data_IF_837386785644
#
_entry.id   IF_837386785644
#
_cell.length_a   1.000
_cell.length_b   1.000
_cell.length_c   1.000
_cell.angle_alpha   90.00
_cell.angle_beta   90.00
_cell.angle_gamma   90.00
#
_symmetry.space_group_name_H-M   'P 1'
#
loop_
_entity.id
_entity.type
_entity.pdbx_description
1 polymer ?
#
# COMPACT_ATOMS: atom_id res chain seq x y z
N UNK A 1 7.68 -7.14 -29.13
CA UNK A 1 6.55 -6.61 -29.24
C UNK A 1 5.04 -7.61 -29.02
N UNK A 2 5.21 -8.82 -29.64
CA UNK A 2 4.12 -9.97 -29.58
C UNK A 2 3.41 -10.03 -28.51
N UNK A 3 4.62 -10.72 -27.44
CA UNK A 3 3.94 -10.88 -26.22
C UNK A 3 3.42 -9.67 -25.21
N UNK A 4 3.58 -8.41 -25.72
CA UNK A 4 3.05 -7.27 -25.06
C UNK A 4 1.46 -7.56 -25.62
N UNK A 5 1.43 -7.27 -26.57
CA UNK A 5 0.30 -7.40 -27.43
C UNK A 5 -0.67 -8.28 -26.73
N UNK A 6 -0.38 -9.56 -26.71
CA UNK A 6 -1.11 -10.86 -26.53
C UNK A 6 -1.67 -10.22 -24.80
N UNK A 7 -0.68 -9.74 -23.73
CA UNK A 7 -0.88 -9.51 -22.84
C UNK A 7 -2.15 -8.64 -23.23
N UNK A 8 -2.28 -7.53 -23.87
CA UNK A 8 -2.78 -6.42 -23.76
C UNK A 8 -4.59 -6.89 -24.64
N UNK A 9 -4.42 -8.18 -25.04
CA UNK A 9 -5.46 -8.33 -25.81
C UNK A 9 -6.30 -9.22 -25.18
N UNK A 10 -5.49 -10.48 -24.85
CA UNK A 10 -5.55 -10.98 -23.23
C UNK A 10 -6.80 -10.46 -22.31
N UNK A 11 -5.73 -9.53 -21.88
CA UNK A 11 -6.17 -8.61 -20.73
C UNK A 11 -7.88 -7.82 -20.70
N UNK A 12 -7.76 -7.21 -22.38
CA UNK A 12 -9.24 -6.27 -22.63
C UNK A 12 -10.06 -7.22 -23.09
N UNK A 13 -9.89 -8.86 -23.72
CA UNK A 13 -11.25 -10.12 -23.95
C UNK A 13 -11.71 -10.70 -22.52
N UNK A 14 -10.68 -10.64 -21.43
CA UNK A 14 -11.38 -10.94 -20.08
C UNK A 14 -11.93 -9.92 -19.50
N UNK A 15 -11.46 -8.89 -19.23
CA UNK A 15 -12.17 -7.71 -18.71
C UNK A 15 -13.53 -7.07 -19.49
N UNK A 16 -13.75 -7.18 -20.88
CA UNK A 16 -15.09 -6.78 -21.38
C UNK A 16 -15.92 -8.58 -21.41
N UNK A 17 -15.17 -9.37 -21.41
CA UNK A 17 -16.42 -10.69 -20.42
C UNK A 17 -16.58 -10.44 -19.53
N UNK A 18 -15.27 -10.05 -18.06
CA UNK A 18 -16.26 -9.85 -16.74
C UNK A 18 -17.01 -8.83 -16.52
N UNK A 19 -16.98 -7.84 -17.07
CA UNK A 19 -17.58 -6.71 -17.06
C UNK A 19 -19.18 -7.08 -17.78
N UNK A 20 -18.89 -7.74 -18.71
CA UNK A 20 -20.16 -8.23 -19.56
C UNK A 20 -21.02 -9.02 -18.50
N UNK A 21 -20.65 -10.19 -18.47
CA UNK A 21 -20.91 -11.32 -17.10
C UNK A 21 -21.77 -10.72 -15.87
N UNK A 22 -20.36 -9.88 -15.34
CA UNK A 22 -21.01 -8.98 -14.02
C UNK A 22 -22.91 -8.44 -14.31
N UNK A 23 -22.61 -7.56 -15.30
CA UNK A 23 -23.38 -7.11 -15.81
C UNK A 23 -24.98 -8.26 -15.93
N UNK A 24 -24.80 -9.04 -16.91
CA UNK A 24 -25.12 -9.94 -17.25
C UNK A 24 -25.71 -10.69 -15.67
N UNK A 25 -25.62 -11.26 -15.02
CA UNK A 25 -26.28 -11.67 -13.88
C UNK A 25 -26.40 -11.05 -12.80
N UNK A 26 -26.33 -9.74 -12.66
CA UNK A 26 -27.10 -8.83 -11.99
C UNK A 26 -28.02 -8.38 -12.61
N UNK A 27 -28.44 -7.64 -13.75
CA UNK A 27 -29.82 -7.34 -14.21
C UNK A 27 -30.44 -8.53 -15.22
N UNK A 28 -29.78 -9.39 -15.63
CA UNK A 28 -30.85 -10.05 -15.99
C UNK A 28 -31.26 -11.68 -15.24
N UNK A 29 -32.71 -11.72 -15.23
CA UNK A 29 -33.31 -12.87 -14.34
C UNK A 29 -32.91 -14.32 -15.24
N UNK A 30 -33.43 -13.98 -16.63
CA UNK A 30 -32.68 -15.55 -17.75
C UNK A 30 -30.84 -15.80 -17.81
N UNK A 31 -30.44 -15.21 -17.28
CA UNK A 31 -28.69 -15.52 -17.11
C UNK A 31 -28.66 -15.81 -15.80
N UNK A 32 -29.27 -15.85 -14.94
CA UNK A 32 -29.38 -16.36 -13.70
C UNK A 32 -30.24 -18.02 -13.54
N UNK A 33 -31.33 -17.80 -14.25
CA UNK A 33 -31.97 -18.71 -14.75
C UNK A 33 -30.98 -20.08 -15.67
N UNK A 34 -30.22 -19.16 -16.63
CA UNK A 34 -29.38 -20.29 -16.81
C UNK A 34 -28.12 -20.58 -16.44
N UNK A 35 -27.68 -19.98 -15.18
CA UNK A 35 -26.54 -20.29 -13.90
C UNK A 35 -27.33 -21.81 -13.59
N UNK A 36 -28.73 -21.40 -12.83
CA UNK A 36 -29.38 -22.24 -11.99
C UNK A 36 -29.66 -23.72 -12.80
N UNK A 37 -29.84 -24.05 -14.25
CA UNK A 37 -29.79 -24.85 -15.15
C UNK A 37 -28.26 -25.85 -15.31
N UNK A 38 -27.50 -24.86 -15.76
CA UNK A 38 -25.86 -25.28 -15.91
C UNK A 38 -24.99 -25.19 -14.52
N UNK A 39 -25.62 -26.09 -13.41
CA UNK A 39 -24.32 -25.52 -12.52
C UNK A 39 -23.41 -26.56 -12.30
N UNK A 40 -23.26 -27.49 -13.24
CA UNK A 40 -22.01 -28.47 -13.83
C UNK A 40 -20.85 -27.15 -14.26
N UNK A 41 -20.94 -26.50 -15.06
CA UNK A 41 -20.05 -25.95 -15.24
C UNK A 41 -19.90 -24.54 -14.57
N UNK A 42 -20.99 -23.72 -14.27
CA UNK A 42 -21.10 -22.46 -13.76
C UNK A 42 -21.32 -22.09 -12.25
N UNK A 43 -21.34 -23.15 -11.29
CA UNK A 43 -21.29 -23.16 -10.16
C UNK A 43 -20.21 -22.63 -9.69
N UNK A 44 -20.23 -21.76 -8.30
CA UNK A 44 -18.65 -20.82 -8.02
C UNK A 44 -18.09 -22.19 -7.61
N UNK A 45 -18.49 -23.20 -7.55
CA UNK A 45 -16.95 -24.31 -7.09
C UNK A 45 -16.51 -24.72 -8.31
N UNK A 46 -17.33 -25.19 -9.16
CA UNK A 46 -17.08 -25.50 -10.46
C UNK A 46 -16.35 -24.69 -11.10
N UNK A 47 -16.12 -23.43 -11.54
CA UNK A 47 -15.36 -22.67 -11.63
C UNK A 47 -14.40 -22.28 -11.33
N UNK A 48 -14.10 -22.51 -9.43
CA UNK A 48 -12.80 -22.51 -9.11
C UNK A 48 -12.18 -23.72 -9.63
N UNK A 49 -12.62 -24.61 -9.98
CA UNK A 49 -11.74 -26.48 -10.37
C UNK A 49 -11.70 -25.87 -11.71
N UNK A 50 -12.47 -25.74 -12.81
CA UNK A 50 -12.08 -25.42 -14.20
C UNK A 50 -10.98 -24.19 -14.04
N UNK A 51 -10.88 -23.19 -13.19
CA UNK A 51 -9.50 -22.37 -12.91
C UNK A 51 -8.59 -22.75 -12.70
N UNK A 52 -8.37 -23.63 -11.77
CA UNK A 52 -7.44 -24.77 -11.41
C UNK A 52 -6.56 -25.54 -12.32
N UNK A 53 -7.60 -25.93 -12.85
CA UNK A 53 -7.44 -27.16 -14.56
C UNK A 53 -6.63 -26.02 -15.49
N UNK A 54 -7.46 -25.00 -15.91
CA UNK A 54 -7.07 -24.00 -16.87
C UNK A 54 -5.76 -23.20 -16.31
N UNK A 55 -4.97 -23.26 -15.16
CA UNK A 55 -3.26 -23.10 -14.32
C UNK A 55 -2.53 -24.04 -15.25
N UNK A 56 -2.98 -25.55 -14.57
CA UNK A 56 -2.64 -26.31 -14.92
C UNK A 56 -1.95 -26.59 -16.45
N UNK A 57 -2.69 -26.21 -17.11
CA UNK A 57 -2.89 -26.12 -18.41
C UNK A 57 -1.69 -24.71 -19.44
N UNK A 58 -1.96 -24.25 -18.99
CA UNK A 58 -1.18 -23.03 -19.14
C UNK A 58 0.24 -23.11 -18.61
N UNK A 59 0.39 -24.13 -17.62
CA UNK A 59 1.63 -24.35 -17.14
C UNK A 59 2.44 -25.43 -18.02
N UNK A 60 1.44 -26.09 -18.67
CA UNK A 60 2.24 -26.97 -19.34
C UNK A 60 2.80 -26.37 -20.65
N UNK A 61 1.31 -25.85 -21.00
CA UNK A 61 1.66 -24.94 -22.33
C UNK A 61 3.40 -24.42 -22.18
N UNK A 62 2.97 -23.35 -21.42
CA UNK A 62 4.70 -22.27 -21.58
C UNK A 62 5.99 -23.33 -21.29
N UNK A 63 5.92 -23.90 -20.31
CA UNK A 63 6.83 -24.62 -19.80
C UNK A 63 7.71 -25.98 -20.50
N UNK A 64 6.68 -26.99 -21.54
CA UNK A 64 6.84 -27.80 -21.65
C UNK A 64 6.53 -27.82 -23.33
N UNK A 65 5.75 -26.60 -24.01
CA UNK A 65 5.59 -26.80 -25.15
C UNK A 65 5.98 -25.49 -25.62
N UNK A 66 6.05 -25.30 -27.39
CA UNK A 66 6.36 -23.71 -27.96
C UNK A 66 4.92 -22.83 -27.36
N UNK A 67 4.07 -23.30 -27.10
CA UNK A 67 2.63 -22.46 -27.15
C UNK A 67 2.24 -21.46 -26.18
N UNK A 68 3.75 -21.08 -25.90
CA UNK A 68 3.66 -19.86 -24.45
C UNK A 68 2.80 -18.59 -24.92
N UNK A 69 2.32 -18.22 -25.76
CA UNK A 69 1.58 -17.19 -26.05
C UNK A 69 0.10 -17.22 -25.73
N UNK A 70 -0.15 -18.68 -25.97
CA UNK A 70 -1.19 -19.20 -25.33
C UNK A 70 -1.41 -19.38 -23.92
N UNK A 71 -0.14 -19.60 -23.38
CA UNK A 71 -0.40 -20.08 -22.25
C UNK A 71 -0.85 -18.90 -21.27
N UNK A 72 -0.16 -17.48 -21.59
CA UNK A 72 -0.26 -16.22 -21.37
C UNK A 72 -2.14 -15.74 -21.02
N UNK A 73 -2.42 -15.70 -22.30
CA UNK A 73 -4.11 -16.17 -22.51
C UNK A 73 -4.70 -16.74 -21.60
N UNK A 74 -4.45 -17.93 -21.38
CA UNK A 74 -4.86 -18.80 -19.94
C UNK A 74 -4.46 -18.67 -18.64
N UNK A 75 -3.69 -18.27 -18.45
CA UNK A 75 -2.89 -17.53 -17.23
C UNK A 75 -3.91 -16.29 -16.60
N UNK A 76 -3.72 -14.93 -17.76
CA UNK A 76 -4.95 -14.12 -17.99
C UNK A 76 -6.00 -14.41 -17.54
N UNK A 77 -6.47 -14.79 -18.39
CA UNK A 77 -8.27 -15.17 -18.04
C UNK A 77 -8.56 -16.05 -16.99
N UNK A 78 -7.70 -16.56 -16.24
CA UNK A 78 -7.89 -17.33 -15.47
C UNK A 78 -7.87 -16.52 -13.92
N UNK A 79 -6.87 -15.81 -14.17
CA UNK A 79 -6.82 -14.58 -13.14
C UNK A 79 -8.40 -13.40 -13.10
N UNK A 80 -8.96 -13.89 -14.17
CA UNK A 80 -10.05 -12.61 -14.18
C UNK A 80 -11.50 -13.77 -13.87
N UNK A 81 -11.27 -15.42 -13.98
CA UNK A 81 -12.15 -15.95 -13.22
C UNK A 81 -11.95 -15.81 -11.66
N UNK A 82 -11.11 -15.92 -11.51
CA UNK A 82 -11.37 -15.23 -9.80
C UNK A 82 -12.22 -14.73 -9.12
N UNK A 83 -12.40 -13.17 -10.13
CA UNK A 83 -13.59 -12.71 -9.79
C UNK A 83 -15.20 -13.28 -10.06
N UNK A 84 -15.23 -14.16 -10.80
CA UNK A 84 -16.43 -14.65 -11.55
C UNK A 84 -17.22 -15.23 -11.16
N UNK A 85 -16.39 -16.15 -10.14
CA UNK A 85 -16.98 -17.32 -8.80
C UNK A 85 -18.12 -16.65 -8.53
N UNK A 86 -17.38 -15.27 -7.35
CA UNK A 86 -17.56 -14.22 -6.44
C UNK A 86 -19.00 -13.36 -6.64
N UNK A 87 -18.89 -13.29 -8.42
CA UNK A 87 -20.44 -12.84 -8.87
C UNK A 87 -21.10 -13.76 -9.18
N UNK A 88 -20.95 -14.84 -9.26
CA UNK A 88 -22.18 -15.85 -9.41
C UNK A 88 -22.74 -16.27 -7.99
N UNK A 89 -21.89 -16.62 -7.05
CA UNK A 89 -22.14 -16.98 -5.93
C UNK A 89 -22.93 -15.40 -5.22
N UNK A 90 -23.06 -14.43 -5.37
CA UNK A 90 -23.68 -13.44 -4.73
C UNK A 90 -24.21 -13.09 -5.02
N UNK A 91 -24.61 -13.37 -6.85
CA UNK A 91 -25.67 -13.10 -7.64
C UNK A 91 -26.53 -14.16 -7.86
N UNK A 92 -26.51 -15.26 -7.62
CA UNK A 92 -27.47 -16.21 -7.44
C UNK A 92 -27.88 -17.10 -5.80
N UNK A 93 -27.08 -16.19 -4.99
CA UNK A 93 -27.43 -16.86 -3.47
C UNK A 93 -26.77 -18.45 -3.34
N UNK A 94 -25.80 -18.84 -4.58
CA UNK A 94 -24.96 -20.21 -4.38
C UNK A 94 -23.54 -20.52 -3.13
N UNK A 95 -23.79 -19.57 -2.31
CA UNK A 95 -22.73 -19.72 -0.99
C UNK A 95 -22.52 -20.99 -0.87
N UNK A 96 -21.56 -21.87 -0.58
CA UNK A 96 -21.64 -22.53 0.17
C UNK A 96 -20.36 -23.00 1.32
N UNK A 97 -20.26 -23.61 1.92
CA UNK A 97 -19.27 -23.68 3.34
C UNK A 97 -18.38 -24.20 2.74
N UNK A 98 -17.71 -25.38 1.67
CA UNK A 98 -16.84 -26.27 1.18
C UNK A 98 -16.29 -24.86 -0.46
N UNK A 99 -17.17 -24.08 -0.77
CA UNK A 99 -16.67 -23.20 -1.25
C UNK A 99 -15.97 -22.45 -0.75
N UNK A 100 -16.18 -21.49 0.75
CA UNK A 100 -15.19 -20.86 1.23
C UNK A 100 -14.08 -21.57 1.64
N UNK A 101 -13.93 -23.09 1.83
CA UNK A 101 -12.42 -23.62 1.94
C UNK A 101 -11.97 -23.29 0.15
N UNK A 102 -12.71 -24.34 -0.81
CA UNK A 102 -12.22 -24.38 -1.80
C UNK A 102 -11.48 -22.81 -2.78
N UNK A 103 -12.16 -22.06 -2.72
CA UNK A 103 -12.16 -20.75 -3.56
C UNK A 103 -10.98 -20.43 -3.17
N UNK A 104 -9.89 -20.05 -1.64
CA UNK A 104 -8.67 -19.57 -1.55
C UNK A 104 -7.52 -20.83 -2.30
N UNK A 105 -7.81 -21.89 -1.66
CA UNK A 105 -7.19 -23.02 -2.18
C UNK A 105 -6.85 -22.73 -3.67
N UNK A 106 -8.26 -22.57 -4.64
CA UNK A 106 -8.00 -22.64 -5.79
C UNK A 106 -7.50 -21.31 -6.48
N UNK A 107 -7.47 -20.55 -6.00
CA UNK A 107 -6.22 -19.30 -5.95
C UNK A 107 -4.98 -19.64 -6.02
N UNK A 108 -4.50 -20.12 -4.49
CA UNK A 108 -3.04 -20.46 -4.92
C UNK A 108 -2.29 -21.16 -5.27
N UNK A 109 -3.48 -22.30 -6.09
CA UNK A 109 -2.91 -23.10 -6.89
C UNK A 109 -2.98 -22.80 -8.53
N UNK A 110 -3.78 -21.35 -8.51
CA UNK A 110 -3.78 -20.90 -10.36
C UNK A 110 -2.59 -20.18 -10.21
N UNK A 111 -1.93 -19.50 -9.13
CA UNK A 111 -0.68 -18.54 -9.47
C UNK A 111 0.59 -19.50 -8.78
N UNK A 112 0.84 -20.24 -7.88
CA UNK A 112 1.96 -20.68 -7.77
C UNK A 112 2.89 -21.82 -8.26
N UNK A 113 2.12 -22.60 -9.06
CA UNK A 113 2.46 -23.48 -9.81
C UNK A 113 3.31 -22.81 -11.02
N UNK A 114 2.82 -21.38 -11.89
CA UNK A 114 2.89 -20.72 -12.57
C UNK A 114 4.68 -20.12 -12.00
N UNK A 115 4.80 -19.52 -10.60
CA UNK A 115 5.64 -18.70 -10.27
C UNK A 115 6.85 -19.89 -10.00
N UNK A 116 6.46 -21.20 -9.33
CA UNK A 116 7.56 -21.99 -9.05
C UNK A 116 8.05 -22.48 -10.42
N UNK A 117 7.26 -22.47 -11.71
CA UNK A 117 8.11 -22.83 -12.84
C UNK A 117 8.74 -21.41 -13.61
N UNK A 118 8.42 -20.26 -13.27
CA UNK A 118 9.24 -19.19 -13.35
C UNK A 118 10.89 -18.93 -12.52
N UNK A 119 10.53 -19.71 -11.58
CA UNK A 119 11.67 -19.87 -10.22
C UNK A 119 12.60 -20.66 -11.14
N UNK A 120 12.26 -21.91 -11.67
CA UNK A 120 13.30 -22.92 -12.24
C UNK A 120 14.13 -22.52 -13.95
N UNK A 121 12.97 -21.35 -14.19
CA UNK A 121 13.85 -20.47 -15.42
C UNK A 121 14.88 -19.68 -15.04
N UNK A 122 14.85 -19.31 -13.85
CA UNK A 122 15.81 -18.26 -12.95
C UNK A 122 15.25 -17.02 -13.14
N UNK A 123 14.07 -16.39 -13.46
CA UNK A 123 13.74 -15.42 -13.43
C UNK A 123 12.65 -14.72 -12.27
N UNK A 124 12.78 -15.80 -11.09
CA UNK A 124 12.62 -15.43 -9.89
C UNK A 124 13.75 -16.35 -8.89
N UNK A 125 13.90 -15.61 -7.48
CA UNK A 125 14.15 -16.52 -6.85
C UNK A 125 13.51 -17.33 -6.18
N UNK A 126 14.10 -19.07 -6.65
CA UNK A 126 13.46 -19.82 -5.91
C UNK A 126 13.35 -19.93 -4.54
N UNK A 127 13.93 -19.57 -4.02
CA UNK A 127 14.20 -19.64 -2.17
C UNK A 127 12.88 -18.50 -1.55
N UNK A 128 12.60 -17.56 -2.15
CA UNK A 128 11.63 -16.66 -2.22
C UNK A 128 10.30 -17.26 -2.50
N UNK A 129 10.01 -17.83 -3.97
CA UNK A 129 8.63 -18.21 -4.08
C UNK A 129 8.38 -19.75 -2.86
N UNK A 130 10.05 -20.70 -2.57
CA UNK A 130 9.23 -21.83 -1.22
C UNK A 130 9.04 -21.03 -0.26
N UNK A 131 9.38 -19.77 0.01
CA UNK A 131 9.26 -19.10 1.31
C UNK A 131 7.61 -18.88 1.01
N UNK A 132 7.40 -18.36 0.43
CA UNK A 132 5.74 -17.74 0.15
C UNK A 132 4.92 -18.99 -0.24
N UNK A 133 5.57 -20.17 -0.79
CA UNK A 133 4.22 -21.11 -0.88
C UNK A 133 4.62 -21.30 0.72
N UNK A 134 5.25 -21.81 1.63
CA UNK A 134 5.37 -22.46 2.61
C UNK A 134 4.07 -21.51 3.90
N UNK A 135 4.83 -20.48 3.37
CA UNK A 135 3.78 -19.28 4.38
C UNK A 135 2.26 -19.93 3.81
N UNK A 136 1.87 -19.55 2.86
CA UNK A 136 0.63 -19.62 2.55
C UNK A 136 -0.03 -20.80 2.57
N UNK A 137 0.68 -21.78 2.59
CA UNK A 137 -0.07 -23.45 3.04
C UNK A 137 -0.16 -24.02 4.20
N UNK A 138 1.00 -23.18 5.04
CA UNK A 138 1.04 -23.31 6.58
C UNK A 138 -0.02 -22.41 6.99
N UNK A 139 -0.27 -21.49 6.63
CA UNK A 139 -1.44 -19.89 7.03
C UNK A 139 -2.83 -20.12 6.32
N UNK A 140 -3.05 -21.24 5.83
CA UNK A 140 -4.35 -21.97 5.50
C UNK A 140 -4.96 -22.61 6.20
N UNK A 141 -3.97 -23.66 6.53
CA UNK A 141 -4.15 -24.85 6.98
C UNK A 141 -4.44 -24.58 8.80
N UNK A 142 -3.25 -23.64 9.42
CA UNK A 142 -2.95 -23.69 10.57
C UNK A 142 -4.08 -22.33 11.05
N UNK A 143 -4.12 -21.59 10.17
CA UNK A 143 -5.26 -20.54 10.98
C UNK A 143 -6.42 -21.13 10.66
N UNK A 144 -7.25 -21.75 9.76
CA UNK A 144 -8.64 -22.18 9.93
C UNK A 144 -8.44 -23.11 10.75
N UNK A 145 -7.70 -24.21 10.68
CA UNK A 145 -7.75 -25.01 11.56
C UNK A 145 -8.13 -24.24 13.11
N UNK A 146 -7.23 -23.92 13.46
CA UNK A 146 -7.09 -22.79 15.04
C UNK A 146 -8.48 -22.25 14.72
N UNK A 147 -9.10 -21.58 14.47
CA UNK A 147 -9.99 -20.32 14.27
C UNK A 147 -11.03 -20.94 14.63
N UNK A 148 -11.30 -21.91 13.09
CA UNK A 148 -12.77 -23.48 13.55
C UNK A 148 -13.01 -23.62 15.13
N UNK A 149 -11.38 -24.32 15.63
CA UNK A 149 -11.20 -24.90 17.20
C UNK A 149 -11.89 -23.44 17.63
N UNK A 150 -11.78 -22.33 17.59
CA UNK A 150 -12.31 -21.45 18.33
C UNK A 150 -13.64 -20.62 18.30
N UNK A 151 -14.17 -21.29 17.03
CA UNK A 151 -15.76 -20.93 16.88
C UNK A 151 -15.76 -19.67 15.89
N UNK A 152 -14.43 -19.02 15.49
CA UNK A 152 -14.39 -17.58 14.77
C UNK A 152 -14.60 -17.83 14.00
N UNK A 153 -16.03 -17.12 13.10
CA UNK A 153 -15.16 -17.07 11.51
C UNK A 153 -14.33 -16.27 11.04
N UNK A 154 -13.93 -16.64 9.97
CA UNK A 154 -12.59 -16.33 9.46
C UNK A 154 -13.07 -15.69 8.05
N UNK A 155 -13.14 -14.46 8.18
CA UNK A 155 -13.29 -13.40 7.34
C UNK A 155 -11.82 -13.27 6.80
N UNK A 156 -12.45 -13.15 4.99
CA UNK A 156 -10.91 -13.07 4.61
C UNK A 156 -11.27 -11.58 4.58
N UNK A 157 -9.21 -11.00 5.45
CA UNK A 157 -9.01 -10.13 4.94
C UNK A 157 -8.30 -9.16 3.87
N UNK A 158 -8.20 -7.97 4.01
CA UNK A 158 -8.08 -7.12 2.37
C UNK A 158 -6.45 -7.58 1.99
N UNK A 159 -5.32 -7.77 2.99
CA UNK A 159 -4.18 -8.21 2.92
C UNK A 159 -4.24 -9.42 1.66
N UNK A 160 -4.75 -10.74 1.95
CA UNK A 160 -4.72 -12.02 1.75
C UNK A 160 -5.70 -11.55 0.22
N UNK A 161 -6.40 -10.54 -0.44
CA UNK A 161 -6.71 -10.34 -0.97
C UNK A 161 -5.87 -9.41 -2.55
N UNK A 162 -5.30 -8.47 -1.60
CA UNK A 162 -4.50 -7.22 -2.48
C UNK A 162 -3.32 -8.52 -2.92
N UNK A 163 -2.44 -9.47 -2.09
CA UNK A 163 -1.95 -9.96 -2.25
C UNK A 163 -2.05 -11.32 -3.45
N UNK A 164 -3.27 -11.78 -3.57
CA UNK A 164 -3.73 -12.30 -4.64
C UNK A 164 -3.73 -11.98 -6.13
N UNK A 165 -4.39 -10.57 -6.01
CA UNK A 165 -4.02 -9.96 -7.36
C UNK A 165 -2.72 -9.78 -7.63
N UNK A 166 -1.26 -9.33 -6.62
CA UNK A 166 -0.46 -8.71 -6.64
C UNK A 166 0.87 -10.04 -7.25
N UNK A 167 0.11 -11.15 -6.87
CA UNK A 167 0.60 -13.11 -7.32
C UNK A 167 0.44 -13.15 -8.72
N UNK A 168 -0.74 -12.96 -9.14
CA UNK A 168 -1.37 -13.13 -10.33
C UNK A 168 -0.76 -12.20 -11.91
N UNK A 169 -0.56 -10.87 -11.49
CA UNK A 169 0.09 -9.71 -12.14
C UNK A 169 1.41 -9.97 -11.86
N UNK A 170 2.24 -10.56 -11.09
CA UNK A 170 3.52 -11.13 -10.90
C UNK A 170 3.75 -12.40 -12.20
N UNK A 171 2.85 -12.81 -12.22
CA UNK A 171 2.91 -14.55 -12.85
C UNK A 171 2.83 -13.74 -14.27
N UNK A 172 1.87 -12.80 -14.97
CA UNK A 172 2.11 -12.09 -16.20
C UNK A 172 3.47 -11.73 -16.28
N UNK A 173 3.73 -10.42 -15.42
CA UNK A 173 5.19 -9.78 -15.31
C UNK A 173 6.48 -10.95 -15.79
N UNK A 174 6.27 -11.90 -15.18
CA UNK A 174 7.27 -13.17 -15.36
C UNK A 174 7.12 -13.37 -16.98
N UNK A 175 6.07 -14.16 -17.07
CA UNK A 175 6.30 -14.42 -18.67
C UNK A 175 6.59 -13.09 -20.04
N UNK A 176 6.38 -11.64 -19.69
CA UNK A 176 7.15 -10.51 -20.35
C UNK A 176 8.13 -10.62 -19.95
N UNK A 177 8.85 -10.67 -19.31
CA UNK A 177 10.55 -10.24 -19.38
C UNK A 177 11.34 -11.88 -19.44
N UNK A 178 10.33 -12.84 -19.18
CA UNK A 178 11.07 -14.20 -20.26
C UNK A 178 11.46 -13.97 -21.51
N UNK A 179 10.57 -12.97 -22.19
CA UNK A 179 10.69 -12.52 -23.73
C UNK A 179 11.61 -11.24 -24.27
N UNK A 180 12.00 -10.62 -22.50
CA UNK A 180 12.73 -9.30 -22.75
C UNK A 180 13.64 -8.87 -21.83
N UNK A 181 14.74 -10.09 -21.73
CA UNK A 181 15.61 -9.64 -20.75
C UNK A 181 15.89 -8.47 -20.33
N UNK A 182 16.00 -7.32 -21.50
CA UNK A 182 16.27 -6.00 -20.95
C UNK A 182 15.82 -5.02 -20.56
N UNK A 183 14.66 -5.44 -19.84
CA UNK A 183 13.77 -4.76 -19.10
C UNK A 183 14.26 -5.32 -17.46
N UNK A 184 14.42 -3.80 -16.85
CA UNK A 184 14.89 -4.47 -15.59
C UNK A 184 14.22 -5.34 -14.35
N UNK A 185 14.37 -5.99 -14.37
CA UNK A 185 13.81 -7.15 -12.96
C UNK A 185 13.56 -6.39 -11.84
N UNK A 186 12.29 -6.42 -11.53
CA UNK A 186 12.15 -6.34 -9.96
C UNK A 186 11.21 -6.88 -9.48
N UNK A 187 10.79 -8.45 -9.72
CA UNK A 187 10.21 -9.46 -10.14
C UNK A 187 10.35 -9.89 -8.45
N UNK A 188 11.61 -9.66 -7.85
CA UNK A 188 11.88 -10.93 -6.51
C UNK A 188 11.74 -9.64 -5.21
N UNK A 189 11.39 -8.60 -5.53
CA UNK A 189 11.05 -7.43 -4.85
C UNK A 189 9.60 -7.13 -4.79
N UNK A 190 8.71 -7.31 -5.79
CA UNK A 190 7.39 -7.97 -5.53
C UNK A 190 7.26 -8.76 -5.09
N UNK A 191 7.81 -10.23 -5.12
CA UNK A 191 7.71 -11.36 -4.62
C UNK A 191 7.88 -10.67 -3.23
N UNK A 192 8.79 -10.48 -2.70
CA UNK A 192 9.22 -10.02 -1.40
C UNK A 192 8.14 -9.02 -0.38
N UNK A 193 7.11 -8.59 -1.36
CA UNK A 193 6.31 -7.67 -0.68
C UNK A 193 5.15 -8.89 -0.98
N UNK A 194 4.77 -9.79 -1.57
CA UNK A 194 4.24 -10.39 -1.43
C UNK A 194 4.04 -11.42 -0.50
N UNK A 195 5.18 -11.71 -0.36
CA UNK A 195 5.68 -12.43 0.81
C UNK A 195 5.36 -11.77 2.48
N UNK A 196 5.82 -10.35 2.28
CA UNK A 196 5.24 -9.74 3.58
C UNK A 196 3.86 -9.67 3.69
N UNK A 197 3.00 -9.63 2.85
CA UNK A 197 1.66 -9.22 2.72
C UNK A 197 0.98 -10.42 3.41
N UNK A 198 1.61 -11.31 3.05
CA UNK A 198 0.96 -13.17 3.25
C UNK A 198 1.30 -13.16 4.24
N UNK A 199 2.16 -12.91 5.17
CA UNK A 199 2.49 -13.01 6.75
C UNK A 199 1.44 -12.02 7.42
N UNK A 200 1.66 -10.70 6.99
CA UNK A 200 0.35 -10.14 7.45
C UNK A 200 -0.65 -10.66 7.23
N UNK A 201 -1.48 -11.00 6.18
CA UNK A 201 -2.73 -11.69 5.88
C UNK A 201 -2.80 -12.92 7.15
N UNK A 202 -1.69 -13.74 7.04
CA UNK A 202 -2.00 -14.35 8.58
C UNK A 202 -2.36 -13.99 9.67
N UNK A 203 -1.23 -13.40 10.19
CA UNK A 203 -0.86 -12.29 11.70
C UNK A 203 -2.59 -11.78 11.74
N UNK A 204 -2.57 -10.66 11.20
CA UNK A 204 -3.88 -10.07 11.75
C UNK A 204 -5.26 -10.85 11.51
N UNK A 205 -5.20 -11.95 10.98
CA UNK A 205 -6.25 -13.12 11.29
C UNK A 205 -6.41 -13.07 12.51
N UNK A 206 -5.44 -13.17 13.55
CA UNK A 206 -5.67 -13.05 14.88
C UNK A 206 -5.90 -12.18 15.65
N UNK A 207 -5.54 -11.04 15.09
CA UNK A 207 -5.95 -9.56 15.89
C UNK A 207 -7.11 -8.90 15.34
N UNK A 208 -7.85 -8.54 16.64
CA UNK A 208 -9.02 -7.92 16.58
C UNK A 208 -8.96 -6.84 15.45
N UNK A 209 -9.94 -6.42 14.80
CA UNK A 209 -9.74 -5.50 13.85
C UNK A 209 -9.76 -3.75 14.40
N UNK A 210 -10.71 -3.77 15.87
CA UNK A 210 -10.26 -2.65 16.53
C UNK A 210 -8.67 -2.16 16.81
N UNK A 211 -7.97 -2.75 16.57
CA UNK A 211 -6.07 -2.74 17.14
C UNK A 211 -5.35 -2.46 16.15
N UNK A 212 -6.32 -2.28 14.77
CA UNK A 212 -5.06 -1.76 13.27
C UNK A 212 -4.50 -0.42 13.64
N UNK A 213 -5.39 0.16 14.38
CA UNK A 213 -4.97 1.82 14.15
C UNK A 213 -3.39 1.69 15.54
N UNK A 214 -3.90 1.18 16.16
CA UNK A 214 -2.99 0.95 17.43
C UNK A 214 -1.16 0.14 16.44
N UNK A 215 -1.74 -0.68 16.21
CA UNK A 215 -0.50 -1.48 15.34
C UNK A 215 0.30 -0.40 14.24
N UNK A 216 -0.87 0.06 13.73
CA UNK A 216 0.17 1.54 12.64
C UNK A 216 0.84 2.62 13.44
N UNK A 217 -0.09 2.97 14.58
CA UNK A 217 0.68 3.75 15.36
C UNK A 217 2.09 3.38 16.14
N UNK A 218 1.99 2.05 16.71
CA UNK A 218 3.45 1.06 17.06
C UNK A 218 4.23 0.99 16.17
N UNK A 219 3.63 0.87 14.85
CA UNK A 219 5.10 0.68 13.80
C UNK A 219 5.57 2.47 13.47
N UNK A 220 4.74 3.16 13.75
CA UNK A 220 4.95 4.28 13.19
C UNK A 220 5.91 4.72 14.28
N UNK A 221 6.29 4.60 15.36
CA UNK A 221 6.61 4.72 17.02
C UNK A 221 8.46 3.85 16.48
N UNK A 222 8.36 2.53 16.07
CA UNK A 222 9.37 1.67 15.66
C UNK A 222 10.21 2.48 14.64
N UNK A 223 9.73 2.85 13.61
CA UNK A 223 10.25 3.83 12.47
C UNK A 223 11.03 4.86 13.16
N UNK A 224 10.36 6.16 13.91
CA UNK A 224 10.93 6.45 14.65
C UNK A 224 12.54 6.25 15.92
N UNK A 225 12.18 5.50 16.10
CA UNK A 225 13.01 4.69 17.09
C UNK A 225 14.58 4.15 15.95
N UNK A 226 13.85 3.32 15.06
CA UNK A 226 15.27 3.06 13.97
C UNK A 226 16.03 4.26 13.61
N UNK A 227 15.55 5.37 12.84
CA UNK A 227 15.49 6.70 12.28
C UNK A 227 16.53 7.19 13.34
N UNK A 228 16.37 7.33 14.65
CA UNK A 228 17.61 7.88 15.38
C UNK A 228 18.44 6.73 15.97
N UNK A 229 18.83 5.41 15.61
CA UNK A 229 19.73 4.65 15.68
C UNK A 229 20.16 5.00 14.07
N UNK A 230 19.81 4.92 13.21
CA UNK A 230 20.37 4.86 11.62
C UNK A 230 21.21 6.20 11.52
N UNK A 231 21.19 7.72 12.20
CA UNK A 231 20.71 8.86 12.44
C UNK A 231 22.83 9.10 13.15
N UNK A 232 22.78 8.31 14.29
CA UNK A 232 23.68 7.91 15.12
C UNK A 232 24.92 7.34 14.10
N UNK A 233 24.59 6.06 13.99
CA UNK A 233 25.69 6.08 12.40
C UNK A 233 25.77 6.69 10.88
N UNK A 234 25.16 7.64 11.12
CA UNK A 234 25.12 8.60 10.21
C UNK A 234 24.71 7.98 8.65
N UNK A 235 23.51 7.27 8.69
CA UNK A 235 23.42 6.44 8.07
C UNK A 235 21.77 7.32 7.57
N UNK A 236 22.07 8.74 6.71
CA UNK A 236 20.90 9.83 6.76
C UNK A 236 19.56 9.27 6.03
N UNK A 237 20.18 9.02 4.34
CA UNK A 237 19.50 8.76 3.46
C UNK A 237 17.91 7.32 4.16
N UNK A 238 18.75 6.40 4.87
CA UNK A 238 18.40 5.60 5.02
C UNK A 238 17.15 5.76 6.35
N UNK A 239 17.73 6.65 7.11
CA UNK A 239 17.04 6.95 8.58
C UNK A 239 15.34 8.37 7.86
N UNK A 240 15.92 9.20 7.29
CA UNK A 240 14.57 9.48 6.42
C UNK A 240 13.95 8.63 5.78
N UNK A 241 13.95 7.62 4.85
CA UNK A 241 13.51 6.85 4.77
C UNK A 241 12.65 5.74 5.07
N UNK A 242 13.32 5.51 6.40
CA UNK A 242 12.28 4.84 7.26
C UNK A 242 11.67 6.27 8.12
N UNK A 243 11.71 7.17 8.43
CA UNK A 243 10.63 8.30 8.79
C UNK A 243 9.28 8.24 7.68
N UNK A 244 9.70 8.86 6.12
CA UNK A 244 9.07 8.62 5.40
C UNK A 244 7.79 7.28 5.41
N UNK A 245 8.57 6.16 5.69
CA UNK A 245 7.83 4.69 6.18
C UNK A 245 6.73 5.26 7.19
N UNK A 246 7.18 5.69 8.31
CA UNK A 246 6.18 6.29 9.90
C UNK A 246 5.22 6.67 9.15
N UNK A 247 5.34 8.06 8.69
CA UNK A 247 4.37 8.72 7.66
C UNK A 247 3.33 8.37 6.94
N UNK A 248 3.88 7.07 5.78
CA UNK A 248 2.75 6.21 5.86
C UNK A 248 1.81 5.69 6.86
N UNK A 249 2.42 4.76 7.72
CA UNK A 249 1.61 4.14 8.98
C UNK A 249 0.68 5.33 9.49
N UNK A 250 1.24 6.48 10.06
CA UNK A 250 0.41 7.51 10.57
C UNK A 250 -0.76 7.71 9.36
N UNK A 251 -0.72 8.15 7.84
CA UNK A 251 -1.61 8.07 7.24
C UNK A 251 -2.62 7.25 7.35
N UNK A 252 -2.33 6.26 7.52
CA UNK A 252 -3.47 4.98 7.50
C UNK A 252 -4.03 4.45 8.67
N UNK A 253 -3.38 5.38 10.03
CA UNK A 253 -3.99 5.14 11.43
C UNK A 253 -5.48 5.37 11.62
N UNK A 254 -5.07 6.66 11.69
CA UNK A 254 -6.33 7.28 11.20
C UNK A 254 -7.53 7.39 10.24
N UNK A 255 -7.60 6.81 9.29
CA UNK A 255 -8.15 5.81 8.36
C UNK A 255 -8.49 4.72 8.96
N UNK A 256 -7.86 3.72 9.55
CA UNK A 256 -8.39 2.85 10.02
C UNK A 256 -9.00 3.16 11.36
N UNK A 257 -8.88 3.59 12.22
CA UNK A 257 -9.30 4.09 13.98
C UNK A 257 -10.94 4.40 13.08
N UNK A 258 -11.01 5.11 11.73
CA UNK A 258 -12.48 5.58 10.96
C UNK A 258 -13.24 4.09 10.67
N UNK A 259 -12.54 3.35 10.52
CA UNK A 259 -12.99 2.26 9.28
C UNK A 259 -13.51 1.01 10.60
N UNK A 260 -12.91 1.12 11.53
CA UNK A 260 -12.61 -0.37 12.51
C UNK A 260 -12.70 -0.10 13.93
N UNK A 261 -12.85 1.05 14.23
CA UNK A 261 -12.97 1.56 15.56
C UNK A 261 -11.36 1.49 15.86
N UNK A 262 -11.19 2.29 17.34
CA UNK A 262 -9.87 2.38 18.03
C UNK A 262 -10.06 1.92 19.26
N UNK A 263 -8.92 1.65 19.60
CA UNK A 263 -8.98 1.50 21.57
C UNK A 263 -9.20 2.95 22.03
N UNK A 264 -9.17 2.79 23.69
CA UNK A 264 -8.76 4.26 24.29
C UNK A 264 -8.08 4.89 24.54
N UNK A 265 -6.65 4.11 24.18
CA UNK A 265 -4.99 4.87 23.95
C UNK A 265 -4.74 5.36 22.98
N UNK A 266 -5.57 4.39 21.76
CA UNK A 266 -4.63 4.47 20.69
C UNK A 266 -4.55 5.99 20.17
N UNK A 267 -5.13 7.37 20.33
CA UNK A 267 -5.31 8.21 20.29
C UNK A 267 -3.49 8.92 21.09
N UNK A 268 -3.21 8.66 22.27
CA UNK A 268 -2.42 8.85 23.07
C UNK A 268 -0.92 8.18 22.77
N UNK A 269 -0.98 6.89 22.06
CA UNK A 269 -0.11 6.07 21.40
C UNK A 269 0.10 6.70 20.16
N UNK A 270 -0.34 7.38 19.16
CA UNK A 270 -0.03 8.35 18.02
C UNK A 270 0.10 9.39 18.35
N UNK A 271 -0.08 10.16 18.62
CA UNK A 271 0.61 11.41 19.63
C UNK A 271 1.69 11.20 19.81
N UNK A 272 2.15 9.92 20.81
CA UNK A 272 3.74 9.50 20.98
C UNK A 272 4.59 9.23 19.88
N UNK A 273 3.98 8.15 18.93
CA UNK A 273 4.69 7.82 17.94
C UNK A 273 5.04 9.09 16.78
N UNK A 274 3.92 10.34 16.58
CA UNK A 274 4.02 11.24 15.89
C UNK A 274 5.08 12.01 16.29
N UNK A 275 5.34 12.45 17.73
CA UNK A 275 6.37 13.07 18.61
C UNK A 275 7.90 12.51 18.34
N UNK A 276 7.95 11.14 18.28
CA UNK A 276 9.53 10.69 17.74
C UNK A 276 9.28 10.33 16.91
N UNK A 277 8.77 10.57 15.58
CA UNK A 277 9.12 10.26 14.34
C UNK A 277 9.17 11.73 14.11
N UNK A 278 8.11 12.59 13.80
CA UNK A 278 8.47 14.10 13.44
C UNK A 278 8.85 14.85 14.52
N UNK A 279 8.96 14.87 15.54
CA UNK A 279 9.82 15.61 16.69
C UNK A 279 11.14 15.49 16.37
N UNK A 280 11.39 14.72 17.32
CA UNK A 280 12.52 13.74 18.03
C UNK A 280 13.59 13.24 16.83
N UNK A 281 13.25 12.70 15.76
CA UNK A 281 14.13 12.13 14.46
C UNK A 281 14.52 13.26 13.47
N UNK A 282 13.63 14.29 13.66
CA UNK A 282 14.16 15.39 12.50
C UNK A 282 14.99 16.05 13.31
N UNK A 283 15.19 16.08 14.62
CA UNK A 283 15.97 17.21 15.62
C UNK A 283 17.47 16.85 15.54
N UNK A 284 17.27 15.53 15.74
CA UNK A 284 18.36 14.70 16.09
C UNK A 284 19.24 14.82 14.68
N UNK A 285 18.72 14.47 13.51
CA UNK A 285 19.32 14.64 12.19
C UNK A 285 19.88 16.32 12.39
N UNK A 286 18.90 17.23 12.34
CA UNK A 286 19.95 18.67 12.14
C UNK A 286 21.15 18.74 13.45
N UNK A 287 20.84 17.89 14.19
CA UNK A 287 22.54 18.32 15.15
C UNK A 287 23.69 17.77 14.31
N UNK A 288 23.09 15.79 13.88
CA UNK A 288 24.38 15.16 13.29
C UNK A 288 24.61 15.75 12.12
N UNK A 289 23.93 16.12 11.15
CA UNK A 289 24.41 17.42 10.01
C UNK A 289 24.81 18.35 10.18
N UNK A 290 24.30 19.36 11.03
CA UNK A 290 25.05 20.81 10.73
C UNK A 290 26.24 20.78 12.15
N UNK A 291 26.29 20.23 12.96
CA UNK A 291 26.92 20.98 13.96
C UNK A 291 27.61 21.57 14.83
N UNK A 292 27.79 22.08 15.35
CA UNK A 292 28.30 22.66 16.38
C UNK A 292 27.12 23.58 17.37
N UNK A 293 27.37 24.95 18.16
CA UNK A 293 26.54 25.04 19.51
C UNK A 293 24.39 25.22 18.79
N UNK A 294 25.15 26.18 17.66
CA UNK A 294 24.05 26.45 17.08
C UNK A 294 22.57 25.35 16.68
N UNK A 295 23.33 24.26 16.46
CA UNK A 295 22.38 22.64 15.96
C UNK A 295 21.83 22.74 16.83
N UNK A 296 22.46 22.78 18.43
CA UNK A 296 21.60 22.02 19.33
C UNK A 296 20.39 23.11 19.97
N UNK A 297 20.69 24.41 19.65
CA UNK A 297 19.49 25.51 19.59
C UNK A 297 18.71 25.38 18.90
N UNK A 298 18.71 25.10 17.57
CA UNK A 298 17.80 24.96 16.75
C UNK A 298 17.23 23.45 17.04
N UNK A 299 17.70 22.73 16.78
CA UNK A 299 17.03 21.15 17.06
C UNK A 299 16.14 21.37 18.91
N UNK A 300 16.30 22.32 19.50
CA UNK A 300 15.89 22.69 20.51
C UNK A 300 14.29 23.01 20.31
N UNK A 301 14.50 24.57 19.78
CA UNK A 301 13.54 25.25 19.47
C UNK A 301 12.18 24.38 18.45
N UNK A 302 12.83 23.39 17.68
CA UNK A 302 12.25 22.32 16.29
C UNK A 302 11.05 21.54 17.17
N UNK A 303 11.91 20.94 18.46
CA UNK A 303 10.98 19.87 19.36
C UNK A 303 10.02 20.84 20.16
N UNK A 304 10.48 21.91 20.34
CA UNK A 304 9.13 22.78 21.41
C UNK A 304 8.24 23.23 20.54
N UNK A 305 8.60 23.68 19.55
CA UNK A 305 7.73 23.86 18.48
C UNK A 305 6.49 22.53 17.62
N UNK A 306 7.11 21.69 17.52
CA UNK A 306 6.26 20.11 17.26
C UNK A 306 5.72 20.02 19.00
N UNK A 307 5.87 19.89 19.89
CA UNK A 307 5.13 19.54 21.29
C UNK A 307 4.08 20.55 21.36
N UNK A 308 4.60 21.96 21.21
CA UNK A 308 3.57 22.97 21.09
C UNK A 308 2.24 22.91 20.64
N UNK A 309 2.62 22.13 18.58
CA UNK A 309 1.59 22.25 18.01
C UNK A 309 0.62 20.71 18.30
N UNK A 310 1.62 19.76 18.83
CA UNK A 310 1.12 18.85 19.36
C UNK A 310 -0.53 19.28 20.82
N UNK A 311 -0.06 20.21 21.55
CA UNK A 311 -0.75 20.03 22.76
C UNK A 311 -1.93 21.31 22.25
N UNK A 312 -1.45 21.98 21.09
CA UNK A 312 -2.92 23.46 20.67
C UNK A 312 -3.89 21.86 19.68
N UNK A 313 -2.90 21.34 19.16
CA UNK A 313 -3.92 20.58 18.19
C UNK A 313 -4.97 19.90 19.18
N UNK A 314 -4.39 19.05 20.33
CA UNK A 314 -5.73 18.30 21.37
C UNK A 314 -6.23 18.79 22.10
N UNK A 315 -5.53 20.45 22.33
CA UNK A 315 -6.67 21.08 23.36
C UNK A 315 -7.64 21.88 22.52
N UNK A 316 -7.27 22.72 21.23
CA UNK A 316 -8.10 23.66 20.79
C UNK A 316 -8.44 23.24 19.22
N UNK A 317 -7.85 22.77 18.32
CA UNK A 317 -8.01 22.80 17.44
C UNK A 317 -9.08 21.32 16.98
N UNK A 318 -8.63 20.19 17.35
CA UNK A 318 -9.88 18.94 17.52
C UNK A 318 -11.35 19.43 18.10
N UNK A 319 -11.44 20.63 18.71
CA UNK A 319 -12.91 21.01 19.37
C UNK A 319 -13.61 22.14 18.86
N UNK A 320 -12.98 22.94 17.76
CA UNK A 320 -12.91 23.69 16.96
C UNK A 320 -13.89 23.80 16.06
N UNK A 321 -15.06 24.00 16.58
CA UNK A 321 -16.34 24.30 15.17
C UNK A 321 -16.62 25.17 14.15
N UNK A 322 -15.55 25.99 14.16
CA UNK A 322 -15.28 27.19 13.28
C UNK A 322 -14.41 26.72 11.50
N UNK A 323 -13.95 25.51 11.89
CA UNK A 323 -12.98 25.37 11.04
C UNK A 323 -13.79 23.84 9.75
N UNK A 324 -13.51 24.00 8.65
CA UNK A 324 -14.29 23.20 7.25
C UNK A 324 -13.73 22.33 7.72
N UNK A 325 -14.52 20.34 7.74
CA UNK A 325 -14.02 19.40 8.24
C UNK A 325 -12.95 19.42 7.01
N UNK A 326 -11.60 18.80 7.22
CA UNK A 326 -10.31 18.61 6.72
C UNK A 326 -9.33 19.37 6.60
N UNK A 327 -9.67 20.67 7.40
CA UNK A 327 -8.69 21.92 7.18
C UNK A 327 -7.55 22.29 8.27
N UNK A 328 -6.77 22.03 8.80
CA UNK A 328 -5.54 22.66 9.82
C UNK A 328 -5.69 23.41 9.70
N UNK A 329 -5.28 24.10 10.81
CA UNK A 329 -4.34 25.72 11.51
C UNK A 329 -3.09 25.18 11.63
N UNK A 330 -1.92 25.67 10.47
CA UNK A 330 -0.75 25.46 10.57
C UNK A 330 0.00 24.55 9.61
N UNK A 331 1.12 24.04 9.06
CA UNK A 331 1.42 23.02 8.50
C UNK A 331 1.43 22.04 9.19
N UNK A 332 1.12 20.86 8.97
CA UNK A 332 1.46 19.55 9.91
C UNK A 332 2.74 18.97 10.02
N UNK A 333 2.66 18.04 11.22
CA UNK A 333 4.18 18.05 11.51
C UNK A 333 4.73 16.73 10.62
N UNK A 334 4.19 16.01 9.78
CA UNK A 334 4.66 15.38 9.02
C UNK A 334 5.31 15.84 7.54
N UNK A 335 4.83 17.48 7.33
CA UNK A 335 4.85 18.08 6.46
C UNK A 335 6.19 19.20 6.83
N UNK A 336 5.79 19.45 8.16
CA UNK A 336 7.48 19.98 8.69
C UNK A 336 8.74 19.47 8.81
N UNK A 337 8.41 17.97 9.18
CA UNK A 337 9.42 16.69 9.60
C UNK A 337 10.19 17.03 7.88
N UNK A 338 9.11 16.77 7.02
CA UNK A 338 9.82 16.28 5.40
C UNK A 338 10.70 17.70 4.94
N UNK A 339 10.35 18.65 5.41
CA UNK A 339 11.12 20.20 5.30
C UNK A 339 12.18 20.10 5.25
N UNK A 340 12.46 19.88 6.70
CA UNK A 340 13.80 19.58 7.58
C UNK A 340 14.76 18.69 6.87
N UNK A 341 13.99 17.15 6.93
CA UNK A 341 14.93 15.95 6.15
C UNK A 341 15.55 16.14 4.94
N UNK A 342 14.34 16.70 3.75
CA UNK A 342 14.80 17.00 2.26
C UNK A 342 15.61 17.88 2.65
N UNK A 343 16.20 18.98 3.27
CA UNK A 343 16.86 20.29 3.21
C UNK A 343 17.87 19.46 3.89
N UNK A 344 18.49 18.83 5.38
CA UNK A 344 19.31 17.92 5.88
C UNK A 344 20.17 17.52 5.21
N UNK A 345 19.55 16.49 3.56
CA UNK A 345 20.40 15.63 2.69
C UNK A 345 21.21 16.75 1.62
N UNK A 346 20.40 18.00 1.66
CA UNK A 346 20.99 18.83 0.56
C UNK A 346 21.65 20.12 0.58
N UNK A 347 21.10 20.74 1.49
CA UNK A 347 21.56 21.95 2.03
C UNK A 347 22.89 22.10 3.58
N UNK A 348 23.86 23.42 3.06
CA UNK A 348 24.91 23.46 4.05
C UNK A 348 24.54 23.89 5.34
N UNK A 349 24.77 23.98 6.43
CA UNK A 349 24.59 23.82 8.09
C UNK A 349 23.45 25.39 7.90
N UNK A 350 23.85 26.33 7.71
CA UNK A 350 23.43 27.61 7.44
C UNK A 350 21.88 27.57 6.77
N UNK A 351 21.91 27.29 6.12
CA UNK A 351 20.77 26.86 5.10
C UNK A 351 19.99 26.21 5.48
N UNK A 352 20.62 24.85 6.35
CA UNK A 352 19.69 23.57 7.34
C UNK A 352 18.97 24.87 8.34
N UNK A 353 19.70 25.34 8.95
CA UNK A 353 18.97 26.25 10.23
C UNK A 353 17.60 27.06 9.84
N UNK A 354 18.16 27.95 8.87
CA UNK A 354 17.08 29.06 7.99
C UNK A 354 15.92 28.22 7.53
N UNK A 355 16.29 27.38 7.19
CA UNK A 355 14.72 26.36 6.73
C UNK A 355 14.06 26.04 7.39
N UNK A 356 14.84 25.24 8.97
CA UNK A 356 14.33 24.85 10.02
C UNK A 356 13.45 25.68 11.10
N UNK A 357 14.12 27.07 11.04
CA UNK A 357 13.09 27.90 11.26
C UNK A 357 12.45 28.23 10.80
N UNK A 358 12.05 28.62 9.50
CA UNK A 358 11.04 28.70 8.49
C UNK A 358 9.74 27.75 8.79
N UNK A 359 10.35 26.18 8.54
CA UNK A 359 9.16 25.20 8.74
C UNK A 359 9.00 25.64 10.27
N UNK A 360 9.50 25.99 11.14
CA UNK A 360 8.92 26.45 12.69
C UNK A 360 7.78 27.27 13.17
N UNK A 361 7.94 28.25 12.26
CA UNK A 361 7.15 29.65 11.54
C UNK A 361 5.65 28.94 11.55
N UNK A 362 6.10 28.12 9.98
CA UNK A 362 4.78 28.23 9.38
C UNK A 362 4.13 26.84 10.54
N UNK A 363 4.60 26.20 11.26
CA UNK A 363 3.71 25.19 12.14
C UNK A 363 3.18 25.58 13.09
N UNK A 364 3.88 26.79 13.62
CA UNK A 364 3.26 27.63 14.52
C UNK A 364 2.22 28.73 14.23
N UNK A 365 2.25 28.48 12.88
CA UNK A 365 1.61 29.89 12.58
C UNK A 365 -0.36 29.54 12.55
N UNK A 366 -0.81 30.21 12.24
CA UNK A 366 -2.61 30.29 12.04
C UNK A 366 -2.81 30.46 9.96
N UNK A 367 -1.64 29.69 9.28
CA UNK A 367 -2.29 29.81 8.28
C UNK A 367 -2.42 28.02 7.85
N UNK A 368 -3.63 28.17 7.23
CA UNK A 368 -4.61 26.64 7.43
C UNK A 368 -4.22 26.46 5.76
N UNK A 369 -3.97 24.71 6.29
CA UNK A 369 -4.15 23.93 5.15
C UNK A 369 -4.26 22.76 4.65
N UNK A 370 -5.01 22.31 3.98
CA UNK A 370 -5.51 21.77 3.73
C UNK A 370 -5.33 19.86 3.75
N UNK A 371 -6.04 19.45 4.14
CA UNK A 371 -5.77 17.86 4.74
C UNK A 371 -5.17 17.01 3.46
N UNK A 372 -4.15 16.23 3.57
CA UNK A 372 -3.54 15.87 2.11
C UNK A 372 -4.56 14.05 2.20
N UNK A 373 -4.36 13.08 2.98
CA UNK A 373 -5.18 12.41 2.89
C UNK A 373 -7.22 12.08 2.60
N UNK A 374 -7.70 13.33 3.41
CA UNK A 374 -9.39 14.11 3.62
C UNK A 374 -9.83 14.69 2.58
N UNK A 375 -9.27 15.21 1.88
CA UNK A 375 -9.07 16.43 0.96
C UNK A 375 -8.55 16.43 -0.12
N UNK A 376 -7.31 16.19 -0.24
CA UNK A 376 -6.45 16.25 -1.03
C UNK A 376 -6.68 14.78 -2.49
N UNK A 377 -6.66 13.80 -1.44
CA UNK A 377 -6.86 12.62 -1.78
C UNK A 377 -7.74 12.06 -2.11
N UNK A 378 -8.63 12.42 -1.75
CA UNK A 378 -10.75 12.10 -2.52
C UNK A 378 -10.83 12.83 -3.76
N UNK A 379 -10.06 13.76 -4.09
CA UNK A 379 -10.42 14.73 -5.08
C UNK A 379 -9.61 13.71 -6.55
N UNK A 380 -8.76 12.95 -6.60
CA UNK A 380 -7.89 12.44 -7.32
C UNK A 380 -8.76 10.97 -7.63
N UNK A 381 -9.00 11.18 -8.76
CA UNK A 381 -9.49 10.21 -9.73
C UNK A 381 -8.92 8.58 -9.31
N UNK A 382 -9.03 7.74 -9.25
CA UNK A 382 -8.53 6.89 -8.69
C UNK A 382 -7.51 5.59 -9.75
N UNK A 383 -7.51 5.74 -11.00
CA UNK A 383 -6.56 5.49 -11.76
C UNK A 383 -5.54 6.65 -11.98
N UNK A 384 -5.75 7.47 -11.36
CA UNK A 384 -4.27 9.27 -11.75
C UNK A 384 -4.07 8.49 -10.49
N UNK A 385 -4.71 7.98 -9.22
CA UNK A 385 -3.80 8.33 -7.66
C UNK A 385 -3.03 6.78 -7.99
N UNK A 386 -3.37 5.86 -9.16
CA UNK A 386 -2.63 4.68 -9.06
C UNK A 386 -1.16 4.91 -9.86
N UNK A 387 -1.36 5.48 -11.04
CA UNK A 387 -0.35 6.21 -11.74
C UNK A 387 0.60 6.93 -11.57
N UNK A 388 0.38 7.91 -10.50
CA UNK A 388 1.26 8.61 -9.65
C UNK A 388 1.83 8.26 -8.74
N UNK A 389 1.43 7.03 -8.03
CA UNK A 389 1.76 6.29 -7.12
C UNK A 389 2.95 5.44 -7.28
N UNK A 390 2.80 4.31 -8.50
CA UNK A 390 3.28 4.22 -9.42
C UNK A 390 4.80 4.90 -9.96
N UNK A 391 4.53 5.76 -10.45
CA UNK A 391 5.25 7.27 -10.92
C UNK A 391 6.46 6.99 -9.66
N UNK A 392 5.30 7.63 -8.28
CA UNK A 392 6.87 7.60 -7.62
C UNK A 392 7.37 6.62 -6.73
N UNK A 393 7.15 5.43 -6.71
CA UNK A 393 7.62 4.47 -6.49
C UNK A 393 8.79 4.21 -7.68
N UNK A 394 8.50 4.40 -8.84
CA UNK A 394 10.03 3.89 -9.78
C UNK A 394 10.85 5.30 -9.62
N UNK A 395 10.47 6.68 -9.34
CA UNK A 395 11.46 7.24 -9.37
C UNK A 395 12.16 7.60 -8.18
N UNK A 396 11.43 7.15 -6.70
CA UNK A 396 12.03 6.52 -5.47
C UNK A 396 13.17 5.26 -5.95
N UNK A 397 12.56 3.96 -6.86
CA UNK A 397 13.66 3.20 -6.97
C UNK A 397 14.97 3.42 -8.10
N UNK A 398 15.05 4.02 -8.61
CA UNK A 398 15.77 5.10 -9.27
C UNK A 398 16.92 6.01 -8.66
N UNK A 399 15.91 6.41 -7.68
CA UNK A 399 17.23 7.38 -7.08
C UNK A 399 17.54 6.56 -6.15
N UNK A 400 17.66 5.88 -5.59
CA UNK A 400 17.94 4.86 -5.10
C UNK A 400 19.47 3.91 -5.42
N UNK A 401 19.19 3.65 -6.66
CA UNK A 401 19.88 2.86 -7.93
C UNK A 401 21.12 3.85 -7.69
N UNK A 402 20.84 5.41 -8.19
CA UNK A 402 22.04 6.03 -8.37
C UNK A 402 22.52 6.58 -6.90
N UNK A 403 22.17 6.21 -5.66
CA UNK A 403 22.98 5.86 -4.75
C UNK A 403 23.72 7.94 -3.86
N UNK A 404 22.51 8.32 -4.80
CA UNK A 404 23.03 10.16 -4.16
C UNK A 404 21.71 10.53 -3.65
N UNK A 405 22.17 10.65 -2.19
CA UNK A 405 21.54 11.28 -1.11
C UNK A 405 20.81 12.50 -1.60
N UNK A 406 21.67 13.60 -2.22
CA UNK A 406 20.83 14.81 -2.33
C UNK A 406 19.83 14.89 -4.03
N UNK A 407 19.48 13.89 -4.81
CA UNK A 407 18.70 13.66 -5.42
C UNK A 407 17.54 13.02 -4.40
N UNK A 408 17.82 12.17 -3.72
CA UNK A 408 16.60 12.02 -3.07
C UNK A 408 15.84 12.99 -1.67
N UNK A 409 17.11 14.17 -1.28
CA UNK A 409 16.78 15.15 -1.29
C UNK A 409 15.48 16.43 -1.59
N UNK A 410 16.29 16.30 -2.92
CA UNK A 410 15.61 17.23 -4.08
C UNK A 410 14.03 17.07 -4.56
N UNK A 411 13.91 15.23 -4.51
CA UNK A 411 12.77 14.53 -4.81
C UNK A 411 11.80 14.79 -3.32
N UNK A 412 12.26 14.77 -2.15
CA UNK A 412 11.45 15.25 -1.43
C UNK A 412 10.87 16.41 -0.94
N UNK A 413 12.19 17.34 -0.96
CA UNK A 413 11.29 18.83 -0.87
C UNK A 413 10.68 19.67 -2.43
N UNK A 414 10.92 18.66 -3.39
CA UNK A 414 9.75 18.95 -4.61
C UNK A 414 8.47 18.66 -3.83
N UNK A 415 8.24 17.12 -3.79
CA UNK A 415 7.21 16.41 -3.18
C UNK A 415 6.25 17.92 -2.00
N UNK A 416 7.07 18.12 -1.53
CA UNK A 416 6.50 18.75 0.10
C UNK A 416 6.20 20.64 -0.78
N UNK A 417 6.85 21.05 -1.73
CA UNK A 417 6.40 22.36 -2.23
C UNK A 417 5.19 22.01 -2.62
N UNK A 418 5.16 20.71 -3.83
CA UNK A 418 4.07 20.58 -4.21
C UNK A 418 3.10 20.07 -4.18
N UNK A 419 3.06 19.76 -2.29
CA UNK A 419 1.75 19.65 -1.27
C UNK A 419 1.42 21.00 -0.95
N UNK A 420 2.28 22.02 -0.41
CA UNK A 420 2.42 23.33 0.34
C UNK A 420 1.10 23.81 -0.80
N UNK A 421 1.88 24.43 -1.83
CA UNK A 421 0.80 24.91 -2.89
C UNK A 421 -0.55 24.52 -3.13
N UNK A 422 -0.70 23.15 -3.38
CA UNK A 422 -1.66 22.42 -3.60
C UNK A 422 -2.72 22.26 -2.32
N UNK A 423 -2.91 21.99 -1.15
CA UNK A 423 -3.05 22.34 0.05
C UNK A 423 -3.41 23.76 0.22
N UNK A 424 -2.90 24.85 -0.13
CA UNK A 424 -2.95 26.46 -0.21
C UNK A 424 -3.92 26.58 -0.96
N UNK A 425 -4.14 26.01 -1.92
CA UNK A 425 -4.63 26.52 -3.35
C UNK A 425 -6.42 25.75 -3.00
N UNK A 426 -6.57 24.40 -2.28
CA UNK A 426 -7.25 23.84 -1.86
C UNK A 426 -8.06 24.89 -0.80
N UNK A 427 -7.63 25.15 0.20
CA UNK A 427 -7.88 25.97 1.56
C UNK A 427 -8.81 27.29 0.58
N UNK A 428 -8.61 27.77 -0.17
CA UNK A 428 -9.00 29.14 -0.61
C UNK A 428 -10.03 28.73 -1.32
N UNK A 429 -10.09 27.51 -2.21
CA UNK A 429 -11.44 27.20 -2.88
C UNK A 429 -12.55 26.70 -2.02
N UNK A 430 -12.51 26.81 -0.57
CA UNK A 430 -13.18 25.97 -0.15
C UNK A 430 -13.60 27.11 1.40
N UNK A 431 -12.91 28.41 1.04
CA UNK A 431 -13.08 29.71 1.49
C UNK A 431 -14.45 30.78 0.95
N UNK A 432 -14.48 30.42 -0.05
CA UNK A 432 -15.52 31.37 -1.14
C UNK A 432 -16.66 30.64 -0.87
N UNK A 433 -17.99 31.09 -0.67
CA UNK A 433 -19.09 30.75 -0.22
C UNK A 433 -19.41 30.42 -1.68
N UNK A 434 -20.17 28.99 -1.65
CA UNK A 434 -20.97 28.99 -3.08
C UNK A 434 -22.41 29.87 -2.63
N UNK A 435 -22.05 30.67 -3.59
CA UNK A 435 -23.66 32.11 -3.61
C UNK A 435 -24.70 30.98 -3.58
N UNK A 436 -25.64 30.94 -3.13
CA UNK A 436 -26.89 30.48 -3.56
C UNK A 436 -27.45 30.22 -4.72
#
# INVERSE_FOLDING_TARGET
>A
METLLTIIISAAIGTIFFIWFSRAVKKSPAMRAYIMSHQWLLHPNSICYWRAGMAILGFVLYFVTPYQAFAIFIFTFAAILDGVDGVVARGCNLGTVWGEWLDPMCDKLTYLPPLIGFAFTGILSMKLVLILTAIEFSGQIFARKVLSSLKISVAANNFGKIKAIICFALVILCALLDKNPGIINFTDSILLACIALSTASVVFKFIPNRFYADILSGLNFICGIISLVLTYHHKFAWAISVIIAGQLFDLFDGRMALKHGGTRYGPYMDDIADFVSFGLAPAYVIIEKAGGYLSYVVAAAYILSVAFRLIRFVTTDKHRTDLPAGIFNGLPRPAGAMIVLGAALVAAPPILWTVTCFAIILMVSHIRFAHLGRVILRKIPRPLFFVISAGIIVTVSLIFKTKSPKMFGYLILSAIVVYMITALIQNKAHSVPTQP
#
